data_IF_229933660485
#
_entry.id   IF_229933660485
#
_cell.length_a   1.000
_cell.length_b   1.000
_cell.length_c   1.000
_cell.angle_alpha   90.00
_cell.angle_beta   90.00
_cell.angle_gamma   90.00
#
_symmetry.space_group_name_H-M   'P 1'
#
loop_
_entity.id
_entity.type
_entity.pdbx_description
1 polymer ?
#
# COMPACT_ATOMS: atom_id res chain seq x y z
N UNK A 1 13.12 -8.37 12.12
CA UNK A 1 13.01 -7.87 10.56
C UNK A 1 12.24 -6.91 9.95
N UNK A 2 13.69 -6.27 9.28
CA UNK A 2 13.16 -4.73 8.28
C UNK A 2 12.86 -5.31 6.94
N UNK A 3 11.06 -4.53 7.23
CA UNK A 3 10.43 -4.90 6.02
C UNK A 3 10.29 -3.50 5.14
N UNK A 4 10.28 -3.26 3.91
CA UNK A 4 10.32 -1.89 2.98
C UNK A 4 9.42 -0.74 4.21
N UNK A 5 8.08 -1.38 5.03
CA UNK A 5 7.74 -0.73 5.60
C UNK A 5 7.89 -0.61 7.26
N UNK A 6 8.91 -0.71 7.45
CA UNK A 6 9.80 -0.93 8.56
C UNK A 6 9.60 0.83 9.60
N UNK A 7 9.68 1.79 8.36
CA UNK A 7 9.75 3.06 8.70
C UNK A 7 8.36 3.23 9.20
N UNK A 8 7.50 3.11 9.17
CA UNK A 8 5.97 3.42 9.30
C UNK A 8 5.47 2.87 11.13
N UNK A 9 5.80 4.17 11.73
CA UNK A 9 5.59 4.14 13.08
C UNK A 9 4.11 4.85 13.24
N UNK A 10 3.59 4.70 14.56
CA UNK A 10 3.01 5.72 15.50
C UNK A 10 3.36 6.85 15.40
N UNK A 11 4.60 7.32 15.87
CA UNK A 11 4.72 8.80 15.68
C UNK A 11 5.07 9.13 13.79
N UNK A 12 5.54 8.56 13.16
CA UNK A 12 5.56 8.66 11.77
C UNK A 12 4.45 9.58 11.23
N UNK A 13 3.37 8.84 11.46
CA UNK A 13 1.92 9.50 11.03
C UNK A 13 1.18 10.12 11.44
N UNK A 14 2.34 11.07 13.13
CA UNK A 14 1.68 12.13 13.53
C UNK A 14 2.18 13.50 12.10
N UNK A 15 3.02 13.58 11.77
CA UNK A 15 3.70 14.16 10.74
C UNK A 15 3.07 15.27 9.38
N UNK A 16 1.97 14.36 9.32
CA UNK A 16 1.21 14.68 8.04
C UNK A 16 -0.20 14.22 8.00
N UNK A 17 -1.09 14.73 7.32
CA UNK A 17 -2.13 13.96 7.18
C UNK A 17 -2.51 12.69 6.40
N UNK A 18 -1.58 12.81 5.04
CA UNK A 18 -1.82 12.41 3.86
C UNK A 18 -0.42 11.97 3.37
N UNK A 19 -0.01 10.81 3.32
CA UNK A 19 1.26 10.32 2.93
C UNK A 19 0.96 9.10 1.71
N UNK A 20 1.41 9.49 0.41
CA UNK A 20 1.25 9.04 -0.74
C UNK A 20 3.22 8.72 -0.68
N UNK A 21 3.15 7.39 -1.42
CA UNK A 21 4.18 6.69 -1.81
C UNK A 21 4.17 5.52 -2.76
N UNK A 22 5.85 4.92 -2.99
CA UNK A 22 6.10 4.07 -4.25
C UNK A 22 7.19 3.00 -4.17
N UNK A 23 7.33 2.22 -3.81
CA UNK A 23 8.22 1.21 -4.28
C UNK A 23 8.52 0.95 -5.13
N UNK A 24 8.96 0.93 -6.69
CA UNK A 24 8.52 0.48 -8.00
C UNK A 24 7.84 1.45 -8.67
N UNK A 25 6.87 0.28 -9.01
CA UNK A 25 5.68 0.34 -9.65
C UNK A 25 4.59 -0.22 -8.59
N UNK A 26 4.69 -0.14 -7.45
CA UNK A 26 3.70 -0.29 -6.21
C UNK A 26 3.41 1.15 -5.77
N UNK A 27 2.04 1.43 -6.07
CA UNK A 27 2.08 2.86 -4.94
C UNK A 27 0.91 2.82 -4.54
N UNK A 28 1.19 3.46 -2.67
CA UNK A 28 0.39 3.38 -1.52
C UNK A 28 0.06 4.55 -1.28
N UNK A 29 -1.30 5.02 -0.48
CA UNK A 29 -1.67 6.41 -0.02
C UNK A 29 -1.98 6.11 1.14
N UNK A 30 -1.61 6.77 2.67
CA UNK A 30 -2.09 6.46 3.53
C UNK A 30 -2.63 7.81 4.17
N UNK A 31 -4.09 8.03 4.78
CA UNK A 31 -4.25 8.71 5.08
C UNK A 31 -5.21 8.75 6.79
N UNK A 32 -4.65 9.78 7.47
CA UNK A 32 -5.40 9.42 8.91
C UNK A 32 -6.67 10.51 9.78
N UNK A 33 -7.19 10.39 9.76
CA UNK A 33 -8.36 10.88 10.18
C UNK A 33 -8.66 11.06 11.73
N UNK A 34 -8.80 12.12 12.59
CA UNK A 34 -8.82 12.09 13.95
C UNK A 34 -7.58 12.31 14.61
N UNK A 35 -7.53 11.91 15.84
CA UNK A 35 -6.24 12.25 17.12
C UNK A 35 -5.80 10.71 17.27
N UNK A 36 -4.68 10.52 17.48
CA UNK A 36 -4.17 9.75 17.90
C UNK A 36 -4.83 8.89 18.88
N UNK A 37 -4.67 7.92 18.80
CA UNK A 37 -5.68 6.86 20.13
C UNK A 37 -7.07 6.56 19.52
N UNK A 38 -7.66 7.76 19.10
CA UNK A 38 -9.38 7.66 18.78
C UNK A 38 -9.52 7.76 17.02
N UNK A 39 -8.39 8.06 16.37
CA UNK A 39 -8.83 8.17 15.10
C UNK A 39 -8.44 6.79 14.35
N UNK A 40 -8.80 7.29 13.28
CA UNK A 40 -8.12 5.86 12.16
C UNK A 40 -7.12 6.77 10.75
N UNK A 41 -6.85 5.08 10.69
CA UNK A 41 -5.46 5.07 9.26
C UNK A 41 -6.47 4.58 8.19
N UNK A 42 -6.19 5.05 7.21
CA UNK A 42 -7.01 4.31 5.92
C UNK A 42 -6.09 4.61 4.89
N UNK A 43 -5.28 3.36 4.35
CA UNK A 43 -4.31 3.18 3.64
C UNK A 43 -4.93 2.14 1.97
N UNK A 44 -4.38 2.55 0.96
CA UNK A 44 -4.78 2.23 -0.13
C UNK A 44 -3.68 1.67 -1.18
N UNK A 45 -3.63 0.77 -1.81
CA UNK A 45 -2.79 0.29 -2.54
C UNK A 45 -3.59 -0.05 -4.08
N UNK A 46 -2.87 0.66 -5.19
CA UNK A 46 -3.17 1.05 -6.49
C UNK A 46 -1.91 0.78 -7.78
N UNK A 47 -2.17 0.37 -8.75
CA UNK A 47 -1.41 0.73 -10.09
C UNK A 47 -1.54 1.32 -10.50
N UNK A 48 -0.49 1.98 -11.54
CA UNK A 48 -1.12 3.38 -12.45
C UNK A 48 -0.86 4.49 -11.50
N UNK A 49 -0.25 5.64 -11.95
CA UNK A 49 0.86 7.04 -11.23
C UNK A 49 -0.44 7.90 -10.96
N UNK A 50 -1.44 7.73 -11.47
CA UNK A 50 -2.76 8.72 -11.00
C UNK A 50 -3.81 8.03 -9.95
N UNK A 51 -3.61 8.22 -8.78
CA UNK A 51 -5.12 7.59 -7.86
C UNK A 51 -6.65 7.27 -8.40
N UNK A 52 -6.56 8.82 -8.71
CA UNK A 52 -8.22 8.79 -9.19
C UNK A 52 -8.54 8.19 -10.50
N UNK A 53 -7.52 7.35 -11.40
CA UNK A 53 -7.23 7.10 -12.36
C UNK A 53 -7.09 5.23 -12.20
N UNK A 54 -7.09 4.88 -11.16
CA UNK A 54 -6.37 3.81 -10.73
C UNK A 54 -7.87 2.85 -10.55
N UNK A 55 -8.03 1.84 -11.32
CA UNK A 55 -9.30 0.74 -11.12
C UNK A 55 -8.96 -0.59 -10.28
N UNK A 56 -7.51 -0.87 -9.75
CA UNK A 56 -7.26 -1.54 -8.88
C UNK A 56 -7.39 -1.44 -7.56
N UNK A 57 -7.88 -0.60 -6.95
CA UNK A 57 -7.34 0.29 -5.47
C UNK A 57 -8.06 -0.83 -4.84
N UNK A 58 -6.88 -1.19 -3.76
CA UNK A 58 -7.58 -2.01 -2.34
C UNK A 58 -7.50 -1.30 -1.43
N UNK A 59 -8.19 -1.11 -0.14
CA UNK A 59 -8.44 -0.36 0.72
C UNK A 59 -8.04 -1.36 2.18
N UNK A 60 -7.70 -0.95 2.99
CA UNK A 60 -7.61 -1.13 4.77
C UNK A 60 -8.09 -0.30 5.47
N UNK A 61 -8.58 0.04 6.32
CA UNK A 61 -8.75 1.01 7.27
C UNK A 61 -8.68 0.18 9.11
N UNK A 62 -7.72 1.25 9.85
CA UNK A 62 -7.52 0.42 10.93
C UNK A 62 -7.25 1.58 11.94
N UNK A 63 -8.26 1.22 13.26
CA UNK A 63 -7.72 2.58 14.52
C UNK A 63 -6.37 3.09 14.32
N UNK A 64 -6.03 4.22 14.69
CA UNK A 64 -4.70 4.70 14.75
C UNK A 64 -4.30 4.59 16.31
N UNK A 65 -3.85 3.47 16.53
CA UNK A 65 -2.96 3.18 17.54
C UNK A 65 -1.85 2.37 17.07
N UNK A 66 -1.03 1.53 17.91
CA UNK A 66 0.68 0.84 17.30
C UNK A 66 -0.20 -0.46 16.82
N UNK A 67 -1.22 -1.26 17.33
CA UNK A 67 -1.51 -2.30 17.03
C UNK A 67 -2.23 -2.28 15.20
N UNK A 68 -2.82 -0.98 15.19
CA UNK A 68 -3.52 -0.49 13.89
C UNK A 68 -2.18 -0.23 12.99
N UNK A 69 -1.37 0.11 13.37
CA UNK A 69 0.32 0.49 12.68
C UNK A 69 0.62 -0.65 11.92
N UNK A 70 0.44 -1.67 12.82
CA UNK A 70 1.34 -3.03 12.92
C UNK A 70 0.55 -3.77 11.97
N UNK A 71 -0.88 -3.50 11.91
CA UNK A 71 -1.64 -4.67 11.29
C UNK A 71 -1.48 -4.22 9.79
N UNK A 72 -1.19 -2.57 9.72
CA UNK A 72 -1.53 -1.70 8.32
C UNK A 72 -0.18 -2.40 7.82
N UNK A 73 1.45 -2.40 8.23
CA UNK A 73 2.43 -2.48 7.51
C UNK A 73 2.56 -3.77 7.21
N UNK A 74 1.77 -4.53 7.62
CA UNK A 74 1.96 -6.35 7.31
C UNK A 74 0.77 -6.46 6.45
N UNK A 75 0.10 -5.48 6.42
CA UNK A 75 -0.92 -5.55 4.62
C UNK A 75 -0.02 -4.91 3.67
N UNK A 76 0.53 -3.78 3.74
CA UNK A 76 1.02 -3.37 2.80
C UNK A 76 2.59 -4.25 2.43
N UNK A 77 3.16 -4.78 3.27
CA UNK A 77 3.92 -6.20 3.23
C UNK A 77 3.59 -7.08 2.49
N UNK A 78 2.56 -7.71 2.42
CA UNK A 78 1.27 -8.66 1.63
C UNK A 78 1.24 -7.61 0.51
N UNK A 79 0.45 -6.80 0.17
CA UNK A 79 0.28 -5.95 -1.12
C UNK A 79 1.50 -6.03 -1.98
N UNK A 80 2.54 -5.45 -1.39
CA UNK A 80 3.77 -5.23 -2.31
C UNK A 80 4.26 -6.66 -2.77
N UNK A 81 4.32 -8.06 -1.73
CA UNK A 81 4.65 -9.31 -2.29
C UNK A 81 3.73 -9.32 -3.39
N UNK A 82 2.72 -9.60 -3.67
CA UNK A 82 1.88 -9.80 -4.51
C UNK A 82 1.85 -9.34 -5.44
N UNK A 83 1.98 -7.85 -5.71
CA UNK A 83 1.87 -7.05 -6.35
C UNK A 83 3.45 -6.96 -7.18
N UNK A 84 4.18 -7.26 -5.79
CA UNK A 84 5.74 -6.93 -7.16
C UNK A 84 6.03 -5.22 -6.54
N UNK A 85 7.56 -5.00 -6.83
CA UNK A 85 8.19 -3.51 -6.84
C UNK A 85 8.97 -3.40 -8.61
N UNK A 86 8.08 -4.08 -9.58
CA UNK A 86 9.37 -3.43 -10.81
C UNK A 86 9.51 -2.06 -10.79
N UNK A 87 10.69 -2.30 -11.70
CA UNK A 87 11.49 -0.72 -12.21
C UNK A 87 9.97 0.14 -12.54
N UNK A 88 9.29 1.52 -12.14
CA UNK A 88 8.45 1.60 -13.30
C UNK A 88 9.27 1.93 -14.50
N UNK A 89 8.18 1.77 -15.78
CA UNK A 89 8.90 2.32 -17.16
C UNK A 89 7.54 3.08 -17.97
N UNK A 90 7.94 3.80 -18.11
CA UNK A 90 7.51 4.81 -19.18
C UNK A 90 6.84 4.39 -20.38
N UNK A 91 7.93 3.19 -21.13
CA UNK A 91 7.89 3.15 -22.62
C UNK A 91 7.12 1.59 -22.37
N UNK A 92 6.96 0.68 -21.38
CA UNK A 92 6.29 -0.42 -21.10
C UNK A 92 5.21 -0.51 -19.95
N UNK A 93 4.03 -0.16 -19.65
CA UNK A 93 3.40 -0.31 -18.56
C UNK A 93 3.62 -2.28 -18.78
N UNK A 94 3.45 -2.56 -17.55
CA UNK A 94 3.34 -3.93 -16.82
C UNK A 94 2.56 -5.08 -18.00
N UNK A 95 3.60 -5.80 -18.43
CA UNK A 95 2.85 -7.17 -19.25
C UNK A 95 1.96 -7.69 -18.33
N UNK A 96 0.98 -7.59 -18.25
CA UNK A 96 -0.54 -8.22 -17.48
C UNK A 96 -0.05 -9.88 -16.84
N UNK A 97 0.33 -9.60 -15.68
CA UNK A 97 0.27 -11.55 -15.13
C UNK A 97 0.10 -12.32 -16.45
N UNK A 98 -0.11 -13.55 -16.90
CA UNK A 98 -0.38 -14.00 -17.27
C UNK A 98 -0.83 -15.03 -16.52
N UNK A 99 -2.83 -15.16 -16.11
CA UNK A 99 -3.11 -16.11 -15.04
C UNK A 99 -3.18 -17.06 -15.39
N UNK A 100 -2.71 -17.82 -13.91
CA UNK A 100 -2.14 -18.94 -13.30
C UNK A 100 -2.93 -20.23 -14.52
N UNK A 101 -1.70 -20.69 -15.01
CA UNK A 101 -1.96 -22.10 -15.83
C UNK A 101 -2.86 -22.91 -15.10
N UNK A 102 -3.98 -23.09 -15.29
CA UNK A 102 -5.24 -23.80 -14.49
C UNK A 102 -4.43 -25.35 -15.04
N UNK A 103 -4.12 -26.49 -14.99
CA UNK A 103 -3.97 -27.78 -15.58
C UNK A 103 -5.00 -28.53 -16.03
N UNK A 104 -5.07 -28.46 -17.54
CA UNK A 104 -5.86 -29.26 -18.14
C UNK A 104 -5.72 -31.25 -17.41
N UNK A 105 -7.43 -30.98 -17.37
CA UNK A 105 -7.76 -32.85 -17.10
C UNK A 105 -8.39 -33.14 -18.40
#
# INVERSE_FOLDING_TARGET
>A
MDGAFSFLTFHFLQKAEVYPGSIGTFRYRLQRTGKAGDGQIQGWVYENICFEKAQDVEMMTVPWTEEGVDSLRAWLEERLRERGSEPYSIYGGRAKHPAADQPEA
#
